data_IF_789631034248
#
_entry.id   IF_789631034248
#
_cell.length_a   1.000
_cell.length_b   1.000
_cell.length_c   1.000
_cell.angle_alpha   90.00
_cell.angle_beta   90.00
_cell.angle_gamma   90.00
#
_symmetry.space_group_name_H-M   'P 1'
#
loop_
_entity.id
_entity.type
_entity.pdbx_description
1 polymer ?
#
# COMPACT_ATOMS: atom_id res chain seq x y z
N UNK A 1 9.76 -11.00 -0.84
CA UNK A 1 10.47 -9.67 -1.14
C UNK A 1 10.11 -8.84 -0.18
N UNK A 2 11.29 -7.82 -0.16
CA UNK A 2 11.99 -6.99 0.89
C UNK A 2 11.74 -5.22 -0.21
N UNK A 3 11.19 -4.54 0.56
CA UNK A 3 11.35 -3.09 0.15
C UNK A 3 11.66 -2.58 1.08
N UNK A 4 13.20 -1.70 0.68
CA UNK A 4 13.56 -0.51 1.05
C UNK A 4 13.56 0.81 1.01
N UNK A 5 13.02 1.45 1.88
CA UNK A 5 12.69 2.74 1.27
C UNK A 5 13.26 4.23 2.33
N UNK A 6 13.90 5.11 1.52
CA UNK A 6 14.14 6.39 2.12
C UNK A 6 13.19 7.56 1.97
N UNK A 7 12.80 8.48 2.44
CA UNK A 7 11.30 9.33 2.55
C UNK A 7 12.09 10.99 3.06
N UNK A 8 11.63 11.42 2.03
CA UNK A 8 11.74 13.32 1.90
C UNK A 8 10.60 13.68 1.23
N UNK A 9 10.53 14.96 2.02
CA UNK A 9 9.47 16.37 1.64
C UNK A 9 9.90 17.03 0.86
N UNK A 10 8.94 16.99 -0.05
CA UNK A 10 8.80 18.15 -0.90
C UNK A 10 7.84 18.87 -1.38
N UNK A 11 8.27 20.34 -1.08
CA UNK A 11 6.80 21.65 -1.12
C UNK A 11 6.35 21.18 -2.59
N UNK A 12 5.65 22.31 -2.62
CA UNK A 12 4.34 22.02 -3.65
C UNK A 12 5.30 23.35 -4.77
N UNK A 13 5.93 24.08 -4.26
CA UNK A 13 6.20 24.78 -5.23
C UNK A 13 7.66 24.66 -5.82
N UNK A 14 8.38 23.82 -5.27
CA UNK A 14 9.78 22.54 -5.53
C UNK A 14 9.52 21.95 -6.47
N UNK A 15 8.05 21.58 -6.81
CA UNK A 15 7.99 19.65 -7.14
C UNK A 15 8.35 20.25 -8.76
N UNK A 16 8.33 21.07 -9.78
CA UNK A 16 9.07 21.23 -10.80
C UNK A 16 10.61 20.92 -10.66
N UNK A 17 11.73 21.57 -9.61
CA UNK A 17 12.67 21.29 -9.61
C UNK A 17 13.18 20.35 -8.79
N UNK A 18 12.75 19.71 -8.09
CA UNK A 18 12.50 17.90 -8.02
C UNK A 18 12.38 17.46 -8.97
N UNK A 19 11.25 17.39 -9.91
CA UNK A 19 11.64 16.49 -10.99
C UNK A 19 12.90 16.72 -11.90
N UNK A 20 12.82 17.94 -12.11
CA UNK A 20 14.32 18.45 -12.83
C UNK A 20 15.75 17.58 -12.29
N UNK A 21 15.81 17.75 -11.21
CA UNK A 21 16.93 17.03 -10.30
C UNK A 21 16.70 15.55 -10.57
N UNK A 22 15.90 14.94 -10.65
CA UNK A 22 15.84 13.61 -10.58
C UNK A 22 16.08 13.08 -12.29
N UNK A 23 15.23 13.92 -12.57
CA UNK A 23 15.20 13.47 -14.16
C UNK A 23 16.75 13.90 -14.77
N UNK A 24 17.40 14.95 -14.41
CA UNK A 24 19.01 14.88 -15.07
C UNK A 24 19.65 13.40 -14.04
N UNK A 25 19.70 13.61 -12.66
CA UNK A 25 20.14 12.09 -11.85
C UNK A 25 20.02 10.87 -12.93
N UNK A 26 18.65 10.46 -13.81
CA UNK A 26 18.29 9.19 -13.94
C UNK A 26 18.34 9.31 -15.51
N UNK A 27 18.73 10.54 -15.89
CA UNK A 27 18.58 10.66 -17.54
C UNK A 27 16.96 10.35 -18.23
N UNK A 28 16.16 10.88 -17.26
CA UNK A 28 14.87 10.10 -18.33
C UNK A 28 13.67 11.25 -17.80
N UNK A 29 12.62 11.46 -18.46
CA UNK A 29 11.54 12.17 -18.31
C UNK A 29 10.54 11.74 -16.74
N UNK A 30 9.92 11.71 -16.25
CA UNK A 30 9.36 11.18 -15.26
C UNK A 30 8.07 10.15 -15.70
N UNK A 31 7.96 9.47 -15.23
CA UNK A 31 6.90 8.58 -15.91
C UNK A 31 5.33 9.10 -14.85
N UNK A 32 4.75 9.85 -15.13
CA UNK A 32 3.46 9.70 -14.88
C UNK A 32 2.50 9.13 -14.61
N UNK A 33 1.85 8.94 -14.09
CA UNK A 33 0.88 7.59 -13.38
C UNK A 33 -0.36 8.37 -12.08
N UNK A 34 -1.62 7.94 -12.59
CA UNK A 34 -2.35 8.07 -11.49
C UNK A 34 -3.35 6.64 -11.20
N UNK A 35 -3.37 6.46 -9.43
CA UNK A 35 -3.70 5.10 -9.19
C UNK A 35 -5.25 5.67 -8.99
N UNK A 36 -6.24 4.64 -8.87
CA UNK A 36 -7.03 4.47 -7.70
C UNK A 36 -6.90 3.05 -6.73
N UNK A 37 -6.92 3.71 -5.63
CA UNK A 37 -6.31 2.60 -4.27
C UNK A 37 -7.39 2.04 -3.20
N UNK A 38 -7.84 0.82 -3.16
CA UNK A 38 -9.20 0.35 -2.37
C UNK A 38 -8.43 0.01 -1.21
N UNK A 39 -8.83 0.06 -0.08
CA UNK A 39 -7.94 -0.68 0.86
C UNK A 39 -9.34 -1.43 1.58
N UNK A 40 -8.85 -2.92 1.82
CA UNK A 40 -9.64 -3.66 2.38
C UNK A 40 -8.94 -4.17 3.44
N UNK A 41 -9.70 -4.03 4.90
CA UNK A 41 -9.59 -4.44 5.94
C UNK A 41 -10.01 -6.35 6.12
N UNK A 42 -8.59 -7.16 6.54
CA UNK A 42 -8.68 -8.55 6.86
C UNK A 42 -9.75 -8.98 7.56
N UNK A 43 -10.30 -10.24 8.25
CA UNK A 43 -10.93 -10.50 9.09
C UNK A 43 -10.48 -10.45 10.48
N UNK A 44 -11.08 -10.19 12.08
CA UNK A 44 -10.30 -10.20 12.42
C UNK A 44 -9.81 -11.65 13.04
N UNK A 45 -10.36 -12.71 12.52
CA UNK A 45 -9.58 -13.81 12.70
C UNK A 45 -8.68 -13.98 11.45
N UNK A 46 -7.43 -14.19 11.35
CA UNK A 46 -6.70 -14.34 10.21
C UNK A 46 -6.65 -15.82 9.56
N UNK A 47 -7.03 -15.95 8.67
CA UNK A 47 -7.58 -17.51 7.58
C UNK A 47 -7.25 -17.49 6.25
N UNK A 48 -6.21 -16.67 5.86
CA UNK A 48 -5.38 -16.30 4.77
C UNK A 48 -6.54 -15.96 3.51
N UNK A 49 -6.26 -16.13 2.09
CA UNK A 49 -7.04 -16.13 1.08
C UNK A 49 -7.17 -18.07 1.01
N UNK A 50 -8.01 -18.38 1.87
CA UNK A 50 -8.56 -19.27 1.87
C UNK A 50 -9.59 -19.99 0.56
N UNK A 51 -10.59 -19.01 0.13
CA UNK A 51 -11.57 -19.17 -0.86
C UNK A 51 -10.58 -18.31 -2.28
N UNK A 52 -10.64 -19.53 -2.99
CA UNK A 52 -10.01 -19.52 -4.69
C UNK A 52 -10.79 -18.81 -5.88
N UNK A 53 -12.49 -19.12 -5.65
CA UNK A 53 -12.97 -18.99 -6.71
C UNK A 53 -13.24 -18.21 -7.24
N UNK A 54 -12.95 -16.72 -6.53
CA UNK A 54 -12.43 -15.64 -7.62
C UNK A 54 -11.41 -15.23 -8.49
N UNK A 55 -10.31 -16.47 -7.91
CA UNK A 55 -8.79 -16.18 -8.24
C UNK A 55 -9.29 -16.52 -10.29
N UNK A 56 -9.07 -15.65 -10.82
CA UNK A 56 -8.53 -16.17 -12.53
C UNK A 56 -7.72 -17.52 -12.44
N UNK A 57 -8.35 -18.13 -13.44
CA UNK A 57 -7.27 -19.78 -13.46
C UNK A 57 -7.30 -20.09 -15.27
N UNK A 58 -6.27 -20.20 -15.87
CA UNK A 58 -4.84 -20.57 -15.28
C UNK A 58 -3.82 -19.75 -14.65
N UNK A 59 -3.46 -19.77 -13.05
CA UNK A 59 -2.51 -19.26 -12.55
C UNK A 59 -1.19 -19.43 -13.44
N UNK A 60 -0.98 -18.38 -13.34
CA UNK A 60 0.56 -18.30 -13.86
C UNK A 60 2.02 -19.03 -12.96
N UNK A 61 2.69 -19.74 -12.98
CA UNK A 61 3.91 -20.60 -12.12
C UNK A 61 4.57 -19.12 -11.00
N UNK A 62 4.57 -18.26 -11.75
CA UNK A 62 5.34 -17.07 -10.65
C UNK A 62 4.49 -16.50 -9.82
N UNK A 63 3.33 -16.57 -10.36
CA UNK A 63 2.45 -15.81 -9.63
C UNK A 63 1.26 -16.54 -8.53
N UNK A 64 1.47 -17.82 -8.89
CA UNK A 64 0.95 -18.84 -7.64
C UNK A 64 1.66 -19.09 -6.25
N UNK A 65 3.26 -18.79 -7.02
CA UNK A 65 3.92 -18.21 -5.67
C UNK A 65 3.76 -17.15 -4.76
N UNK A 66 3.50 -16.42 -5.44
CA UNK A 66 3.39 -15.18 -4.67
C UNK A 66 1.91 -15.19 -4.39
N UNK A 67 0.94 -15.85 -4.64
CA UNK A 67 -0.53 -16.16 -3.91
C UNK A 67 -0.19 -16.80 -2.93
N UNK A 68 0.53 -18.38 -2.82
CA UNK A 68 0.88 -18.81 -1.24
C UNK A 68 1.40 -17.92 -0.32
N UNK A 69 2.85 -16.93 -0.84
CA UNK A 69 3.44 -16.22 -0.03
C UNK A 69 2.34 -15.36 1.02
N UNK A 70 1.73 -14.48 -0.17
CA UNK A 70 0.59 -13.76 0.47
C UNK A 70 -0.58 -14.76 1.40
N UNK A 71 -1.18 -15.38 1.19
CA UNK A 71 -1.57 -16.71 1.94
C UNK A 71 -1.27 -17.01 3.40
N UNK A 72 0.19 -17.29 3.29
CA UNK A 72 0.75 -18.04 4.41
C UNK A 72 0.96 -16.51 5.47
N UNK A 73 1.18 -15.12 5.24
CA UNK A 73 1.62 -14.18 5.74
C UNK A 73 0.03 -13.59 6.24
N UNK A 74 -0.76 -13.62 5.66
CA UNK A 74 -2.34 -13.63 5.72
C UNK A 74 -2.63 -14.60 6.74
N UNK A 75 -2.36 -15.98 6.93
CA UNK A 75 -2.95 -16.69 8.08
C UNK A 75 -2.65 -16.26 9.22
N UNK A 76 -0.95 -15.63 9.22
CA UNK A 76 -0.53 -15.29 10.60
C UNK A 76 -1.29 -14.26 11.16
N UNK A 77 -1.64 -13.13 10.73
CA UNK A 77 -1.98 -11.85 11.31
C UNK A 77 -2.53 -10.93 10.36
N UNK A 78 -3.82 -10.57 10.07
CA UNK A 78 -5.24 -10.05 9.45
C UNK A 78 -3.97 -8.37 9.06
N UNK A 79 -4.44 -7.91 7.55
CA UNK A 79 -3.33 -6.81 7.48
C UNK A 79 -4.62 -6.03 6.57
N UNK A 80 -4.78 -4.91 6.27
CA UNK A 80 -5.21 -3.78 5.32
C UNK A 80 -4.66 -4.39 4.21
N UNK A 81 -5.52 -4.58 3.29
CA UNK A 81 -4.79 -4.93 1.92
C UNK A 81 -5.28 -3.42 0.68
N UNK A 82 -4.95 -3.78 -0.48
CA UNK A 82 -4.56 -2.38 -1.26
C UNK A 82 -4.65 -2.79 -2.43
N UNK A 83 -6.10 -2.83 -2.86
CA UNK A 83 -6.10 -2.82 -4.98
C UNK A 83 -6.20 -1.78 -5.50
N UNK A 84 -5.05 -1.98 -6.45
CA UNK A 84 -4.61 -1.05 -7.24
C UNK A 84 -4.98 -0.68 -8.38
N UNK A 85 -5.55 0.11 -8.81
CA UNK A 85 -6.22 0.21 -10.54
C UNK A 85 -5.45 1.50 -11.42
N UNK A 86 -4.92 1.32 -12.34
CA UNK A 86 -4.61 2.58 -12.98
C UNK A 86 -5.94 3.63 -13.47
N UNK A 87 -5.76 4.66 -13.13
CA UNK A 87 -6.42 5.49 -14.16
C UNK A 87 -6.37 6.56 -14.88
N UNK A 88 -7.02 7.06 -15.76
CA UNK A 88 -6.74 8.44 -16.75
C UNK A 88 -7.29 9.84 -15.91
N UNK A 89 -7.08 10.61 -15.60
CA UNK A 89 -7.71 11.87 -15.64
C UNK A 89 -9.04 12.34 -16.30
N UNK A 90 -8.66 12.15 -17.88
CA UNK A 90 -8.97 12.48 -18.71
C UNK A 90 -10.30 11.41 -19.11
N UNK A 91 -10.52 10.16 -18.61
CA UNK A 91 -11.15 9.21 -19.03
C UNK A 91 -11.83 8.46 -18.00
N UNK A 92 -11.85 8.40 -16.85
CA UNK A 92 -12.08 8.12 -15.60
C UNK A 92 -12.50 8.47 -14.74
N UNK A 93 -11.97 9.92 -15.07
CA UNK A 93 -12.88 10.98 -13.29
C UNK A 93 -13.90 12.14 -14.39
N UNK A 94 -14.48 12.25 -13.37
CA UNK A 94 -15.96 13.12 -13.61
C UNK A 94 -17.27 13.08 -14.33
N UNK A 95 -18.03 14.02 -14.34
CA UNK A 95 -19.44 13.65 -15.04
C UNK A 95 -19.81 12.67 -16.19
N UNK A 96 -18.47 12.83 -16.89
CA UNK A 96 -18.66 12.08 -18.12
C UNK A 96 -17.91 10.61 -18.18
N UNK A 97 -16.85 10.72 -17.18
CA UNK A 97 -16.14 8.96 -17.13
C UNK A 97 -17.19 8.10 -17.06
N UNK A 98 -16.72 6.88 -18.07
CA UNK A 98 -17.23 5.55 -17.75
C UNK A 98 -17.17 4.82 -16.52
N UNK A 99 -17.75 3.98 -16.28
CA UNK A 99 -18.08 3.59 -14.81
C UNK A 99 -16.66 2.51 -15.16
N UNK A 100 -16.04 2.12 -14.38
CA UNK A 100 -14.68 1.26 -14.00
C UNK A 100 -15.44 0.22 -13.71
N UNK A 101 -15.80 -1.26 -14.03
CA UNK A 101 -16.07 -2.06 -13.82
C UNK A 101 -14.54 -2.62 -13.00
N UNK A 102 -14.32 -3.14 -11.80
CA UNK A 102 -13.56 -3.32 -11.00
C UNK A 102 -12.84 -4.83 -11.39
N UNK A 103 -14.11 -5.56 -11.48
CA UNK A 103 -14.13 -6.87 -11.55
C UNK A 103 -13.60 -7.76 -12.86
N UNK A 104 -13.41 -6.91 -13.67
CA UNK A 104 -12.97 -7.15 -14.99
C UNK A 104 -11.86 -6.26 -15.01
N UNK A 105 -11.73 -5.17 -14.77
CA UNK A 105 -10.24 -4.60 -15.12
C UNK A 105 -9.61 -5.20 -13.92
N UNK A 106 -7.73 -5.82 -15.07
CA UNK A 106 -7.07 -5.59 -14.04
C UNK A 106 -6.44 -4.96 -13.33
N UNK A 107 -5.83 -5.26 -12.04
CA UNK A 107 -5.16 -4.33 -11.19
C UNK A 107 -4.52 -5.24 -10.29
N UNK A 108 -3.81 -4.05 -9.54
CA UNK A 108 -2.58 -4.82 -8.71
C UNK A 108 -2.92 -5.23 -7.21
N UNK A 109 -2.85 -6.68 -6.88
CA UNK A 109 -2.91 -6.71 -5.27
C UNK A 109 -1.71 -6.52 -4.31
N UNK A 110 -1.63 -5.64 -3.03
CA UNK A 110 -0.75 -5.22 -2.34
C UNK A 110 -0.36 -5.48 -1.35
N UNK A 111 -0.13 -6.27 -0.72
CA UNK A 111 0.34 -6.38 0.89
C UNK A 111 1.73 -5.89 1.12
N UNK A 112 1.65 -4.94 2.27
CA UNK A 112 2.97 -5.17 2.97
C UNK A 112 3.19 -5.12 4.37
N UNK A 113 4.35 -5.77 4.63
CA UNK A 113 3.98 -5.94 6.26
C UNK A 113 4.73 -4.43 7.15
N UNK A 114 4.11 -4.56 8.12
CA UNK A 114 5.14 -3.77 9.63
C UNK A 114 6.36 -3.61 9.29
N UNK A 115 7.31 -2.19 9.34
CA UNK A 115 8.13 -2.33 8.81
C UNK A 115 9.43 -2.82 9.84
N UNK A 116 10.22 -3.11 9.63
CA UNK A 116 11.88 -3.82 10.84
C UNK A 116 11.87 -2.66 11.50
N UNK A 117 11.84 -2.66 13.05
CA UNK A 117 13.11 -1.61 13.90
C UNK A 117 13.84 -0.90 13.02
N UNK A 118 14.50 0.42 12.93
CA UNK A 118 15.96 0.76 12.66
C UNK A 118 16.99 0.27 13.10
N UNK A 119 17.68 -0.63 12.48
CA UNK A 119 19.21 -1.14 13.00
C UNK A 119 20.13 -0.54 13.25
N UNK A 120 20.06 0.66 13.37
CA UNK A 120 21.06 1.42 13.14
C UNK A 120 21.12 2.69 12.05
N UNK A 121 19.92 2.30 11.47
CA UNK A 121 19.46 3.32 10.32
C UNK A 121 18.09 4.03 10.34
N UNK A 122 18.42 4.66 11.05
CA UNK A 122 16.63 5.43 11.25
C UNK A 122 16.13 5.68 10.08
N UNK A 123 17.10 6.28 9.04
CA UNK A 123 16.12 6.97 8.21
C UNK A 123 15.59 6.33 6.93
N UNK A 124 16.06 4.31 6.91
CA UNK A 124 15.58 3.27 5.93
C UNK A 124 14.28 2.65 7.05
N UNK A 125 13.53 2.64 6.08
CA UNK A 125 12.20 2.16 6.24
C UNK A 125 12.73 0.77 5.68
N UNK A 126 12.22 -0.45 6.10
CA UNK A 126 12.63 -1.96 5.53
C UNK A 126 11.72 -2.71 6.05
N UNK A 127 10.72 -3.69 4.96
CA UNK A 127 9.26 -3.91 5.05
C UNK A 127 9.71 -5.28 4.46
N UNK A 128 8.99 -6.24 4.37
CA UNK A 128 8.00 -7.53 3.28
C UNK A 128 7.09 -6.57 2.33
N UNK A 129 7.16 -7.24 1.41
CA UNK A 129 6.03 -6.71 0.57
C UNK A 129 5.71 -7.76 -0.97
N UNK A 130 4.19 -7.93 -0.82
CA UNK A 130 3.91 -8.65 -2.03
C UNK A 130 3.10 -8.15 -2.98
N UNK A 131 3.27 -8.24 -4.29
CA UNK A 131 2.83 -6.98 -5.20
C UNK A 131 2.36 -8.52 -6.67
N UNK A 132 0.95 -8.43 -6.53
CA UNK A 132 0.13 -9.22 -7.71
C UNK A 132 -0.32 -8.84 -8.45
N UNK A 133 0.61 -8.44 -9.56
CA UNK A 133 0.09 -7.93 -10.72
C UNK A 133 -1.01 -8.25 -11.65
N UNK A 134 -1.60 -7.32 -12.44
CA UNK A 134 -2.64 -8.07 -14.19
C UNK A 134 -3.44 -8.90 -13.07
N UNK A 135 -3.96 -8.59 -12.08
CA UNK A 135 -4.65 -9.61 -11.76
C UNK A 135 -6.64 -8.61 -11.59
N UNK A 136 -7.83 -10.06 -11.91
CA UNK A 136 -8.59 -9.45 -12.26
C UNK A 136 -9.60 -9.53 -10.67
N UNK A 137 -11.03 -9.55 -10.89
CA UNK A 137 -11.96 -10.37 -9.69
C UNK A 137 -11.45 -9.52 -8.41
N UNK A 138 -10.54 -8.31 -8.04
CA UNK A 138 -9.88 -8.21 -6.62
C UNK A 138 -10.95 -7.88 -5.58
N UNK A 139 -11.79 -6.87 -6.19
CA UNK A 139 -13.48 -7.27 -4.81
C UNK A 139 -13.81 -8.42 -4.35
N UNK A 140 -14.25 -9.06 -5.82
CA UNK A 140 -14.76 -10.58 -5.39
C UNK A 140 -14.27 -11.10 -4.70
N UNK A 141 -12.83 -11.42 -5.07
CA UNK A 141 -11.61 -12.13 -4.31
C UNK A 141 -11.37 -11.97 -2.69
N UNK A 142 -11.33 -10.25 -2.74
CA UNK A 142 -11.71 -9.86 -0.93
C UNK A 142 -13.07 -9.98 -0.63
N UNK A 143 -14.18 -10.18 -1.01
CA UNK A 143 -15.26 -10.03 -0.66
C UNK A 143 -15.35 -12.03 -0.24
N UNK A 144 -14.90 -12.57 -0.92
CA UNK A 144 -14.58 -14.08 -1.16
C UNK A 144 -14.44 -14.13 0.18
N UNK A 145 -13.54 -13.80 0.92
CA UNK A 145 -12.39 -14.28 1.17
C UNK A 145 -12.26 -13.36 3.22
N UNK A 146 -14.10 -12.80 2.92
CA UNK A 146 -14.56 -11.93 3.81
C UNK A 146 -13.76 -10.60 4.55
N UNK A 147 -12.80 -10.26 3.61
CA UNK A 147 -12.23 -8.69 3.84
C UNK A 147 -13.58 -7.54 3.37
N UNK A 148 -13.13 -6.56 4.60
CA UNK A 148 -13.99 -5.47 4.19
C UNK A 148 -13.49 -4.27 3.51
N UNK A 149 -14.12 -3.81 2.34
CA UNK A 149 -14.29 -2.68 2.18
C UNK A 149 -13.97 -1.38 3.00
N UNK A 150 -12.75 -0.70 3.55
CA UNK A 150 -12.97 0.36 4.19
C UNK A 150 -12.81 2.33 3.75
N UNK A 151 -12.25 2.18 2.61
CA UNK A 151 -12.23 2.92 1.86
C UNK A 151 -11.33 3.26 0.44
N UNK A 152 -10.98 4.35 -0.14
CA UNK A 152 -10.58 4.18 -1.56
C UNK A 152 -9.49 5.77 -1.27
N UNK A 153 -8.72 5.39 -2.35
CA UNK A 153 -8.36 7.15 -2.09
C UNK A 153 -7.65 7.28 -3.97
N UNK A 154 -7.07 8.28 -4.42
CA UNK A 154 -6.45 8.56 -5.59
C UNK A 154 -4.71 8.68 -5.22
N UNK A 155 -4.08 8.21 -6.05
CA UNK A 155 -2.64 8.22 -5.81
C UNK A 155 -2.09 9.31 -7.16
N UNK A 156 -1.70 10.55 -7.29
CA UNK A 156 -0.79 10.87 -8.11
C UNK A 156 0.86 10.13 -7.81
N UNK A 157 1.61 9.89 -9.06
CA UNK A 157 3.07 9.49 -9.20
C UNK A 157 3.85 9.91 -10.14
N UNK A 158 5.17 10.29 -10.12
CA UNK A 158 5.76 10.64 -10.83
C UNK A 158 6.89 9.67 -10.61
N UNK A 159 6.97 8.85 -11.35
CA UNK A 159 8.45 7.87 -11.22
C UNK A 159 9.90 7.85 -11.98
N UNK A 160 11.22 7.64 -11.55
CA UNK A 160 12.33 8.06 -12.51
C UNK A 160 12.62 6.17 -12.25
N UNK A 161 13.75 6.05 -12.84
CA UNK A 161 14.31 4.99 -12.63
C UNK A 161 16.23 5.02 -13.04
N UNK A 162 16.94 4.48 -12.19
CA UNK A 162 18.03 4.39 -12.18
C UNK A 162 18.76 2.94 -11.89
N UNK A 163 19.50 2.69 -12.85
CA UNK A 163 19.77 1.02 -12.52
C UNK A 163 18.46 0.30 -11.91
N UNK A 164 18.80 -0.58 -10.48
CA UNK A 164 17.27 -0.88 -10.07
C UNK A 164 17.11 0.03 -8.73
N UNK A 165 17.10 0.88 -8.42
CA UNK A 165 16.53 2.14 -7.81
C UNK A 165 15.02 2.87 -8.18
N UNK A 166 14.09 3.23 -7.27
CA UNK A 166 13.18 3.84 -8.37
C UNK A 166 12.61 5.14 -7.39
N UNK A 167 12.67 5.93 -7.87
CA UNK A 167 12.61 7.22 -7.34
C UNK A 167 11.23 7.72 -7.56
N UNK A 168 10.12 7.95 -6.92
CA UNK A 168 8.82 8.77 -6.84
C UNK A 168 8.37 9.41 -5.87
N UNK A 169 7.95 10.65 -6.58
CA UNK A 169 7.28 11.68 -5.87
C UNK A 169 5.90 10.94 -6.13
N UNK A 170 5.24 10.96 -4.56
CA UNK A 170 3.78 10.34 -4.70
C UNK A 170 3.55 11.33 -3.80
N UNK A 171 1.63 11.86 -4.48
CA UNK A 171 0.73 12.88 -3.72
C UNK A 171 -0.35 11.87 -3.65
N UNK A 172 -1.06 12.02 -2.25
CA UNK A 172 -2.47 10.89 -2.13
C UNK A 172 -3.52 12.28 -2.01
N UNK A 173 -4.44 11.77 -2.31
CA UNK A 173 -5.54 12.45 -2.40
C UNK A 173 -6.98 11.41 -1.98
N UNK A 174 -7.60 11.78 -1.07
CA UNK A 174 -9.17 12.04 -0.92
C UNK A 174 -10.34 12.49 -1.70
N UNK A 175 -11.24 11.29 -2.01
CA UNK A 175 -12.13 11.35 -3.14
C UNK A 175 -13.02 12.55 -2.77
N UNK A 176 -13.65 12.64 -0.95
CA UNK A 176 -14.58 13.49 -0.75
C UNK A 176 -13.54 14.43 0.20
N UNK A 177 -14.09 15.86 0.36
CA UNK A 177 -13.22 16.68 1.41
C UNK A 177 -13.38 16.06 3.18
N UNK A 178 -12.63 15.88 3.86
CA UNK A 178 -12.84 15.17 5.11
C UNK A 178 -12.83 16.81 6.21
N UNK A 179 -13.95 16.51 6.21
CA UNK A 179 -14.61 18.06 7.13
C UNK A 179 -13.79 17.75 9.02
N UNK A 180 -13.63 15.87 8.84
CA UNK A 180 -13.24 15.43 10.21
C UNK A 180 -12.13 14.77 9.60
N UNK A 181 -10.96 14.20 10.26
CA UNK A 181 -9.93 13.21 9.58
C UNK A 181 -10.78 11.60 10.70
N UNK A 182 -11.14 10.64 10.60
CA UNK A 182 -11.55 9.50 11.33
C UNK A 182 -10.79 8.50 10.81
N UNK A 183 -9.81 7.69 11.96
CA UNK A 183 -8.90 6.66 11.35
C UNK A 183 -9.77 5.74 10.71
N UNK A 184 -9.02 4.77 9.79
CA UNK A 184 -9.74 3.78 9.46
C UNK A 184 -10.39 2.15 9.82
N UNK A 185 -10.04 2.44 11.39
CA UNK A 185 -10.32 0.92 12.21
C UNK A 185 -11.85 1.92 12.63
N UNK A 186 -12.26 2.93 12.57
CA UNK A 186 -13.37 3.97 13.13
C UNK A 186 -14.26 4.39 11.94
N UNK A 187 -13.88 3.99 11.05
CA UNK A 187 -14.48 4.21 9.92
C UNK A 187 -16.17 3.36 9.69
N UNK A 188 -17.43 3.83 9.17
CA UNK A 188 -18.43 2.77 9.61
C UNK A 188 -17.70 1.68 8.29
N UNK A 189 -18.51 0.78 8.10
CA UNK A 189 -18.62 -0.30 6.83
C UNK A 189 -19.10 0.13 5.98
N UNK A 190 -18.15 0.82 4.60
CA UNK A 190 -18.62 1.37 3.49
C UNK A 190 -19.23 0.13 2.82
N UNK A 191 -20.35 -0.21 1.82
CA UNK A 191 -21.03 -1.33 1.38
C UNK A 191 -19.91 -1.91 0.26
N UNK A 192 -19.65 -0.90 -0.60
CA UNK A 192 -18.30 -0.84 -1.86
C UNK A 192 -18.00 0.26 -2.46
N UNK A 193 -17.19 0.19 -3.20
CA UNK A 193 -16.19 0.74 -3.86
C UNK A 193 -17.30 2.34 -4.32
N UNK A 194 -16.76 3.04 -4.98
CA UNK A 194 -17.52 3.99 -5.87
C UNK A 194 -17.42 3.66 -7.22
N UNK A 195 -18.96 3.44 -7.85
CA UNK A 195 -19.13 3.16 -9.15
C UNK A 195 -18.07 4.39 -10.16
N UNK A 196 -17.88 5.30 -9.91
CA UNK A 196 -17.15 6.84 -10.52
C UNK A 196 -16.21 7.26 -9.86
N UNK A 197 -15.31 7.80 -10.40
CA UNK A 197 -14.70 8.66 -9.78
C UNK A 197 -14.89 10.33 -9.69
N UNK A 198 -15.30 11.28 -8.76
CA UNK A 198 -15.51 12.30 -9.39
C UNK A 198 -14.26 13.21 -9.81
N UNK A 199 -14.25 14.89 -10.15
CA UNK A 199 -13.69 15.30 -11.24
C UNK A 199 -12.26 15.39 -10.76
N UNK A 200 -10.81 15.16 -11.39
CA UNK A 200 -9.67 15.76 -10.32
C UNK A 200 -9.71 17.08 -9.57
N UNK A 201 -9.85 18.07 -10.21
CA UNK A 201 -10.36 19.19 -9.65
C UNK A 201 -10.48 18.99 -8.19
N UNK A 202 -11.42 18.33 -8.02
CA UNK A 202 -12.51 18.19 -6.98
C UNK A 202 -12.10 17.18 -5.78
N UNK A 203 -10.85 16.86 -5.86
CA UNK A 203 -10.10 15.61 -5.02
C UNK A 203 -9.50 16.99 -3.96
N UNK A 204 -9.55 16.47 -2.56
CA UNK A 204 -8.77 16.57 -1.53
C UNK A 204 -7.64 16.01 -1.44
N UNK A 205 -6.30 16.87 -1.20
CA UNK A 205 -4.78 16.59 -0.94
C UNK A 205 -5.03 15.62 0.11
N UNK A 206 -4.24 14.56 0.91
CA UNK A 206 -4.53 14.23 2.04
C UNK A 206 -3.19 14.90 2.59
N UNK A 207 -2.63 15.49 2.45
CA UNK A 207 -1.37 16.86 3.30
C UNK A 207 -2.10 17.96 2.35
N UNK A 208 -2.49 18.63 3.77
CA UNK A 208 -3.48 20.37 3.28
C UNK A 208 -2.10 21.54 3.29
N UNK A 209 -0.82 20.47 3.39
CA UNK A 209 0.39 21.39 2.54
C UNK A 209 0.38 21.40 1.37
N UNK A 210 0.18 20.51 0.75
CA UNK A 210 0.32 20.00 -0.74
C UNK A 210 1.66 19.45 -1.09
N UNK A 211 2.67 19.12 0.01
CA UNK A 211 3.73 18.52 0.05
C UNK A 211 3.95 17.17 -0.74
N UNK A 212 4.74 16.63 -1.23
CA UNK A 212 5.02 15.39 -2.58
C UNK A 212 6.13 15.05 -1.04
N UNK A 213 5.62 13.35 -1.41
CA UNK A 213 6.40 12.43 -0.62
C UNK A 213 7.89 11.96 -1.88
N UNK A 214 8.77 12.22 -1.70
CA UNK A 214 9.88 11.70 -2.42
C UNK A 214 10.34 10.56 -1.39
N UNK A 215 10.05 9.27 -2.53
CA UNK A 215 9.86 7.79 -1.47
C UNK A 215 11.30 7.25 -2.55
N UNK A 216 12.96 7.02 -2.40
CA UNK A 216 13.41 6.08 -2.78
C UNK A 216 13.30 4.72 -2.52
N UNK A 217 13.03 4.15 -3.49
CA UNK A 217 13.07 2.22 -3.44
C UNK A 217 14.19 1.87 -4.01
N UNK A 218 14.27 0.60 -2.90
CA UNK A 218 15.01 -0.75 -3.61
C UNK A 218 14.27 -1.80 -3.03
N UNK A 219 14.57 -3.14 -3.98
CA UNK A 219 13.75 -4.13 -4.29
C UNK A 219 14.50 -5.54 -3.79
N UNK A 220 14.30 -6.43 -2.84
CA UNK A 220 15.27 -7.60 -2.38
C UNK A 220 14.38 -8.82 -2.97
N UNK A 221 14.76 -9.63 -3.95
CA UNK A 221 13.44 -10.44 -4.28
C UNK A 221 13.46 -11.56 -3.34
N UNK A 222 14.82 -11.89 -2.57
CA UNK A 222 14.70 -12.99 -2.31
C UNK A 222 15.49 -12.94 -0.46
N UNK A 223 14.61 -13.29 0.30
CA UNK A 223 14.55 -13.15 1.84
C UNK A 223 15.72 -13.72 2.64
N UNK A 224 16.47 -14.76 2.16
CA UNK A 224 17.39 -15.39 2.58
C UNK A 224 18.68 -14.99 2.55
N UNK A 225 18.40 -13.84 1.88
CA UNK A 225 20.19 -13.24 1.27
C UNK A 225 20.23 -11.74 2.20
N UNK A 226 20.82 -12.31 3.61
CA UNK A 226 21.34 -10.98 4.47
C UNK A 226 22.21 -10.01 4.00
N UNK A 227 22.95 -10.94 3.02
CA UNK A 227 24.33 -9.91 2.39
C UNK A 227 23.85 -8.86 0.99
N UNK A 228 22.64 -9.43 0.52
CA UNK A 228 21.96 -8.52 -0.87
C UNK A 228 21.43 -7.12 -0.16
N UNK A 229 20.81 -7.78 0.74
CA UNK A 229 20.10 -6.86 1.99
C UNK A 229 20.33 -5.87 2.44
N UNK A 230 21.95 -6.07 2.83
CA UNK A 230 22.89 -5.13 3.02
C UNK A 230 23.31 -4.41 1.93
N UNK A 231 23.82 -4.75 0.98
CA UNK A 231 24.35 -4.29 -0.09
C UNK A 231 23.33 -3.01 -0.45
N UNK A 232 22.31 -3.27 -0.46
CA UNK A 232 21.09 -2.72 -0.83
C UNK A 232 20.96 -1.30 0.13
N UNK A 233 20.98 -1.79 1.48
CA UNK A 233 21.20 -0.52 2.29
C UNK A 233 22.08 0.19 2.06
N UNK A 234 23.24 0.03 1.89
CA UNK A 234 24.42 0.67 1.68
C UNK A 234 24.63 1.25 0.23
N UNK A 235 23.48 0.62 -0.61
CA UNK A 235 23.34 1.80 -2.15
C UNK A 235 22.67 2.77 -1.49
N UNK A 236 21.76 2.58 -0.82
CA UNK A 236 20.54 3.70 -0.80
C UNK A 236 21.16 4.65 -0.18
N UNK A 237 22.17 4.68 0.76
CA UNK A 237 22.44 5.23 1.66
C UNK A 237 23.67 6.01 0.70
N UNK A 238 24.26 5.81 -0.21
CA UNK A 238 25.11 6.58 -1.05
C UNK A 238 24.08 7.23 -2.00
N UNK A 239 23.37 6.74 -2.33
CA UNK A 239 22.10 7.42 -3.44
C UNK A 239 21.92 8.76 -2.16
N UNK A 240 21.55 8.45 -1.18
CA UNK A 240 21.19 9.90 -0.25
C UNK A 240 22.73 10.57 0.27
N UNK A 241 23.42 9.86 -0.01
CA UNK A 241 24.83 10.79 -0.20
C UNK A 241 24.69 11.54 -1.28
N UNK A 242 24.57 11.20 -2.64
CA UNK A 242 24.43 11.94 -3.42
C UNK A 242 23.39 13.07 -4.17
N UNK A 243 22.42 13.21 -2.85
CA UNK A 243 21.12 13.84 -2.68
C UNK A 243 21.32 14.80 -1.53
N UNK A 244 22.52 14.72 -1.19
CA UNK A 244 22.66 15.69 0.33
C UNK A 244 22.47 17.33 0.12
N UNK A 245 21.90 18.08 0.52
CA UNK A 245 21.21 19.46 0.50
C UNK A 245 20.20 19.73 -0.68
N UNK A 246 20.42 18.78 -1.34
CA UNK A 246 18.95 18.80 -2.42
C UNK A 246 17.53 18.04 -1.76
N UNK A 247 17.83 17.12 -0.98
CA UNK A 247 16.22 16.16 -0.52
C UNK A 247 16.97 15.99 1.38
N UNK A 248 16.29 16.63 1.79
CA UNK A 248 15.93 16.39 3.28
C UNK A 248 15.39 15.35 3.64
N UNK A 249 16.05 13.97 3.40
CA UNK A 249 15.37 12.43 3.83
C UNK A 249 15.29 12.45 5.47
N UNK A 250 13.79 12.28 5.80
CA UNK A 250 13.44 12.17 7.44
C UNK A 250 13.30 10.33 7.63
N UNK A 251 13.35 10.31 9.33
CA UNK A 251 12.80 9.42 9.67
C UNK A 251 11.09 9.19 9.95
N UNK A 252 10.85 8.51 9.45
CA UNK A 252 9.34 8.36 9.74
C UNK A 252 9.14 6.89 10.62
N UNK A 253 8.10 7.03 11.21
CA UNK A 253 7.90 6.53 12.76
C UNK A 253 7.56 5.14 12.05
N UNK A 254 7.30 4.23 11.84
CA UNK A 254 7.43 2.82 11.46
C UNK A 254 5.59 2.46 11.70
N UNK A 255 5.36 3.03 12.88
CA UNK A 255 4.02 2.81 13.18
C UNK A 255 2.99 3.69 12.13
N UNK A 256 3.16 4.58 12.13
CA UNK A 256 2.64 5.21 10.74
C UNK A 256 2.03 4.56 9.60
N UNK A 257 3.50 3.27 9.64
CA UNK A 257 3.24 2.75 7.82
C UNK A 257 2.92 1.44 8.35
N UNK A 258 2.17 1.16 9.48
CA UNK A 258 1.47 -0.27 10.14
C UNK A 258 0.63 -0.97 9.68
N UNK A 259 0.20 -1.93 8.96
CA UNK A 259 -0.96 -2.21 8.30
C UNK A 259 -1.98 -3.42 8.98
N UNK A 260 -1.21 -3.75 10.11
CA UNK A 260 -2.12 -4.98 10.82
C UNK A 260 -3.12 -4.08 11.34
N UNK A 261 -4.37 -5.19 11.21
CA UNK A 261 -5.54 -4.83 11.96
C UNK A 261 -5.47 -5.46 13.28
N UNK A 262 -5.93 -4.30 14.12
CA UNK A 262 -5.66 -4.74 15.75
C UNK A 262 -6.70 -5.78 16.09
N UNK A 263 -5.74 -6.74 16.40
CA UNK A 263 -6.86 -8.16 16.91
C UNK A 263 -7.54 -7.58 18.15
N UNK A 264 -8.94 -7.71 18.29
CA UNK A 264 -10.07 -8.16 19.15
C UNK A 264 -9.54 -8.49 20.04
N UNK A 265 -9.24 -8.32 21.21
CA UNK A 265 -8.68 -9.45 22.54
C UNK A 265 -10.17 -10.24 22.40
N UNK A 266 -9.73 -11.62 22.41
CA UNK A 266 -10.86 -12.58 22.83
C UNK A 266 -11.19 -12.37 24.02
N UNK A 267 -12.80 -11.90 23.75
CA UNK A 267 -13.38 -11.97 25.64
C UNK A 267 -13.33 -12.84 26.21
N UNK A 268 -12.61 -13.12 27.38
CA UNK A 268 -12.45 -14.58 27.80
C UNK A 268 -14.06 -15.02 28.14
N UNK A 269 -13.72 -16.49 27.15
CA UNK A 269 -15.14 -17.08 27.55
C UNK A 269 -14.90 -17.32 29.51
N UNK A 270 -15.57 -16.77 29.24
CA UNK A 270 -16.00 -17.31 31.21
C UNK A 270 -16.29 -18.64 31.30
N UNK A 271 -15.58 -19.30 31.79
CA UNK A 271 -15.44 -20.68 31.98
C UNK A 271 -17.10 -21.21 33.00
N UNK A 272 -18.23 -21.50 32.55
CA UNK A 272 -19.55 -21.93 33.16
C UNK A 272 -19.26 -22.25 34.59
N UNK A 273 -19.40 -21.25 35.87
CA UNK A 273 -19.44 -21.13 37.12
C UNK A 273 -20.55 -22.15 36.96
N UNK A 274 -19.82 -23.30 37.97
CA UNK A 274 -20.85 -24.32 38.66
C UNK A 274 -21.54 -25.31 38.35
N UNK A 275 -21.13 -26.51 37.92
CA UNK A 275 -22.14 -27.60 38.15
C UNK A 275 -22.50 -27.39 39.54
N UNK A 276 -24.40 -27.10 39.33
CA UNK A 276 -24.52 -27.93 41.01
C UNK A 276 -24.45 -29.31 41.06
N UNK A 277 -24.02 -30.47 41.64
CA UNK A 277 -24.12 -31.36 41.86
C UNK A 277 -25.42 -31.43 42.89
N UNK A 278 -26.89 -32.39 42.56
CA UNK A 278 -27.81 -32.44 43.26
C UNK A 278 -27.88 -32.96 45.00
N UNK A 279 -28.34 -32.05 45.52
CA UNK A 279 -28.70 -33.26 47.29
C UNK A 279 -29.54 -34.66 47.41
N UNK A 280 -29.07 -35.33 47.18
CA UNK A 280 -29.91 -36.30 48.07
C UNK A 280 -29.37 -36.43 49.51
#
# INVERSE_FOLDING_TARGET
MYELVLTALVEDHNFGAACAVLGGLCGMTPWESVQRVLYFQGPPRPVGISNQSSIDKPIRKDTGFLWKELHQNLMRQSYILQARYDVLKDRDMGPNATSMDLDTTPGILRWTDFPDPPRGQPLLAQRKKVELWDQKKLPSVMRDNNYQFKTETVEEMYRFFREDIEFCLVRHHFLQPLLEYVPLEAKEQLSSPSATLPPWESLTPVDMQKRWFLQVKAHVVQDNKPDELRKTQEQLLAIRGELDGVFDFKAIDRRVLDPRVVQQPQGIQTLPQKVTIGKT
#
